data_IF_980584464674
#
_entry.id   IF_980584464674
#
_cell.length_a   1.000
_cell.length_b   1.000
_cell.length_c   1.000
_cell.angle_alpha   90.00
_cell.angle_beta   90.00
_cell.angle_gamma   90.00
#
_symmetry.space_group_name_H-M   'P 1'
#
loop_
_entity.id
_entity.type
_entity.pdbx_description
1 polymer ?
#
# COMPACT_ATOMS: atom_id res chain seq x y z
N UNK A 1 21.66 -0.77 39.72
CA UNK A 1 22.83 -1.68 38.88
C UNK A 1 22.51 -4.10 39.25
N UNK A 2 21.94 -3.67 38.69
CA UNK A 2 21.90 -5.72 38.46
C UNK A 2 22.97 -5.95 37.31
N UNK A 3 23.22 -6.84 38.25
CA UNK A 3 24.71 -7.99 37.99
C UNK A 3 24.15 -8.17 36.29
N UNK A 4 25.05 -8.18 35.17
CA UNK A 4 24.93 -8.99 34.56
C UNK A 4 25.28 -10.61 34.17
N UNK A 5 24.25 -11.76 34.30
CA UNK A 5 24.13 -12.50 33.75
C UNK A 5 24.49 -13.11 32.44
N UNK A 6 25.10 -13.84 31.86
CA UNK A 6 25.19 -13.93 30.48
C UNK A 6 24.13 -14.36 29.97
N UNK A 7 23.48 -14.02 29.85
CA UNK A 7 22.37 -13.83 28.79
C UNK A 7 23.19 -13.00 27.31
N UNK A 8 22.66 -13.99 25.63
CA UNK A 8 23.22 -13.84 24.56
C UNK A 8 22.03 -12.38 24.55
N UNK A 9 22.55 -11.46 24.30
CA UNK A 9 21.42 -10.45 23.88
C UNK A 9 21.10 -10.91 22.90
N UNK A 10 19.38 -10.88 22.76
CA UNK A 10 18.82 -10.91 21.54
C UNK A 10 19.20 -10.42 20.26
N UNK A 11 18.81 -10.89 19.04
CA UNK A 11 19.10 -10.57 17.90
C UNK A 11 19.18 -9.02 17.85
N UNK A 12 20.10 -8.58 17.79
CA UNK A 12 19.95 -6.86 17.41
C UNK A 12 19.54 -6.36 19.00
N UNK A 13 19.26 -6.94 19.88
CA UNK A 13 19.01 -6.54 21.59
C UNK A 13 17.33 -6.32 21.26
N UNK A 14 16.32 -6.75 20.78
CA UNK A 14 15.18 -6.34 20.53
C UNK A 14 14.28 -7.92 20.46
N UNK A 15 13.32 -8.14 20.95
CA UNK A 15 12.56 -8.99 20.74
C UNK A 15 12.10 -10.05 19.84
N UNK A 16 11.78 -11.09 19.80
CA UNK A 16 12.01 -12.19 18.99
C UNK A 16 10.65 -12.03 18.12
N UNK A 17 10.75 -11.29 16.65
CA UNK A 17 10.01 -11.46 16.38
C UNK A 17 10.16 -12.01 14.49
N UNK A 18 10.85 -13.17 14.74
CA UNK A 18 11.76 -13.15 13.58
C UNK A 18 11.16 -14.40 12.88
N UNK A 19 10.81 -14.30 11.59
CA UNK A 19 10.57 -15.33 10.54
C UNK A 19 11.79 -16.01 10.04
N UNK A 20 12.44 -17.52 10.07
CA UNK A 20 12.94 -17.88 9.20
C UNK A 20 12.06 -18.52 8.49
N UNK A 21 13.16 -18.20 6.88
CA UNK A 21 12.01 -18.79 6.10
C UNK A 21 13.12 -19.34 4.32
N UNK A 22 13.33 -20.43 4.34
CA UNK A 22 14.46 -21.12 3.72
C UNK A 22 13.64 -22.38 2.58
N UNK A 23 14.00 -22.22 1.24
CA UNK A 23 13.39 -23.26 0.34
C UNK A 23 14.10 -24.85 0.28
N UNK A 24 15.58 -24.21 1.47
CA UNK A 24 16.38 -25.42 1.46
C UNK A 24 16.43 -25.77 3.12
N UNK A 25 15.82 -26.86 3.73
CA UNK A 25 15.20 -27.66 4.24
C UNK A 25 16.26 -27.88 5.19
N UNK A 26 17.88 -28.08 4.78
CA UNK A 26 18.83 -28.73 5.66
C UNK A 26 19.81 -27.26 6.27
N UNK A 27 19.18 -26.25 5.41
CA UNK A 27 20.15 -24.81 5.68
C UNK A 27 19.00 -24.19 6.65
N UNK A 28 17.70 -24.32 6.67
CA UNK A 28 16.99 -23.65 7.83
C UNK A 28 17.40 -24.58 8.93
N UNK A 29 17.32 -25.43 9.06
CA UNK A 29 17.54 -26.71 10.70
C UNK A 29 18.97 -26.66 10.74
N UNK A 30 20.14 -26.30 9.98
CA UNK A 30 21.28 -25.84 10.31
C UNK A 30 21.11 -24.31 11.49
N UNK A 31 20.70 -23.40 10.52
CA UNK A 31 20.38 -21.84 11.09
C UNK A 31 19.56 -22.07 12.61
N UNK A 32 18.65 -23.26 12.39
CA UNK A 32 17.60 -23.24 13.98
C UNK A 32 18.92 -23.73 14.95
N UNK A 33 19.77 -24.83 14.42
CA UNK A 33 20.25 -25.49 15.40
C UNK A 33 21.13 -24.01 15.91
N UNK A 34 22.14 -23.37 15.32
CA UNK A 34 22.74 -22.50 15.85
C UNK A 34 22.48 -21.45 16.74
N UNK A 35 20.58 -21.29 16.50
CA UNK A 35 20.32 -20.35 17.49
C UNK A 35 20.22 -21.18 18.53
N UNK A 36 19.16 -22.42 18.31
CA UNK A 36 19.33 -22.97 19.92
C UNK A 36 20.69 -23.31 20.66
N UNK A 37 21.53 -23.48 19.95
CA UNK A 37 23.25 -24.08 20.08
C UNK A 37 23.70 -22.99 20.88
N UNK A 38 23.29 -21.40 20.74
CA UNK A 38 24.01 -20.49 21.34
C UNK A 38 23.67 -19.85 22.51
N UNK A 39 21.86 -20.54 22.17
CA UNK A 39 20.92 -19.57 23.64
C UNK A 39 21.33 -20.10 24.27
N UNK A 40 21.64 -21.51 24.36
CA UNK A 40 21.83 -22.44 25.72
C UNK A 40 23.32 -22.67 26.44
N UNK A 41 22.48 -22.08 27.49
CA UNK A 41 23.03 -21.81 28.60
C UNK A 41 24.23 -22.76 29.68
N UNK A 42 23.74 -23.92 29.25
CA UNK A 42 23.83 -25.52 30.14
C UNK A 42 23.73 -25.70 31.06
N UNK A 43 22.55 -25.06 32.06
CA UNK A 43 22.11 -25.45 32.82
C UNK A 43 21.30 -25.58 33.59
N UNK A 44 21.51 -27.10 33.29
CA UNK A 44 20.14 -28.09 33.83
C UNK A 44 20.22 -29.02 35.03
N UNK A 45 20.03 -27.60 35.99
CA UNK A 45 20.46 -28.33 37.80
C UNK A 45 19.09 -29.46 38.07
N UNK A 46 19.25 -30.36 37.66
CA UNK A 46 18.35 -31.59 37.80
C UNK A 46 19.12 -32.71 38.29
N UNK A 47 19.67 -33.31 39.57
CA UNK A 47 20.26 -34.86 39.54
C UNK A 47 20.95 -34.89 38.36
N UNK A 48 22.29 -35.74 39.07
CA UNK A 48 23.42 -36.47 38.88
C UNK A 48 23.63 -36.19 37.05
N UNK A 49 23.69 -35.74 36.19
CA UNK A 49 24.05 -35.70 34.80
C UNK A 49 24.01 -33.73 34.16
N UNK A 50 25.19 -33.16 34.14
CA UNK A 50 25.40 -31.92 33.13
C UNK A 50 24.87 -32.45 31.69
N UNK A 51 23.51 -33.00 31.20
CA UNK A 51 23.16 -33.18 30.00
C UNK A 51 22.53 -31.73 29.08
N UNK A 52 24.04 -31.33 28.29
CA UNK A 52 23.57 -30.54 27.33
C UNK A 52 22.73 -30.95 25.85
N UNK A 53 21.64 -31.08 26.05
CA UNK A 53 20.97 -31.83 24.88
C UNK A 53 21.07 -31.42 23.58
N UNK A 54 20.91 -30.07 23.49
CA UNK A 54 21.17 -29.18 22.32
C UNK A 54 22.84 -29.59 21.86
N UNK A 55 23.59 -29.78 22.67
CA UNK A 55 25.20 -30.02 22.12
C UNK A 55 26.04 -31.34 22.20
N UNK A 56 24.74 -32.53 22.58
CA UNK A 56 25.11 -33.86 22.39
C UNK A 56 26.44 -34.09 21.27
N UNK A 57 26.79 -35.03 21.53
CA UNK A 57 27.19 -35.79 19.90
C UNK A 57 26.39 -35.87 19.63
N UNK A 58 26.53 -36.09 18.07
CA UNK A 58 25.80 -36.55 16.82
C UNK A 58 24.31 -36.20 16.49
N UNK A 59 23.88 -35.21 17.90
CA UNK A 59 22.28 -34.53 17.17
C UNK A 59 22.36 -33.80 15.86
N UNK A 60 23.29 -33.26 15.30
CA UNK A 60 23.34 -33.03 13.64
C UNK A 60 23.79 -33.89 12.64
N UNK A 61 24.08 -34.94 12.92
CA UNK A 61 24.74 -36.00 12.43
C UNK A 61 23.98 -36.21 10.89
N UNK A 62 22.82 -35.97 11.17
CA UNK A 62 21.60 -35.91 9.91
C UNK A 62 21.64 -34.98 9.10
N UNK A 63 22.07 -33.76 9.69
CA UNK A 63 22.31 -32.55 8.78
C UNK A 63 23.53 -32.77 7.53
N UNK A 64 24.58 -33.25 8.41
CA UNK A 64 25.68 -33.57 7.65
C UNK A 64 25.44 -34.66 6.62
N UNK A 65 24.90 -36.00 6.72
CA UNK A 65 25.17 -36.75 5.84
C UNK A 65 23.69 -36.19 4.72
N UNK A 66 22.46 -35.23 5.02
CA UNK A 66 21.57 -34.61 4.30
C UNK A 66 22.77 -34.09 3.70
N UNK A 67 23.14 -33.41 3.85
CA UNK A 67 24.25 -32.05 2.92
C UNK A 67 25.41 -32.67 2.54
N UNK A 68 25.80 -33.85 2.46
CA UNK A 68 26.55 -34.00 1.27
C UNK A 68 26.61 -35.72 1.72
N UNK A 69 27.04 -36.62 0.53
CA UNK A 69 26.99 -38.07 0.36
C UNK A 69 28.52 -38.28 0.94
N UNK A 70 29.20 -37.65 1.00
CA UNK A 70 30.85 -37.98 1.83
C UNK A 70 30.49 -38.69 3.16
N UNK A 71 29.07 -38.33 3.65
CA UNK A 71 28.72 -39.17 4.74
C UNK A 71 28.06 -39.80 5.04
N UNK A 72 27.92 -40.71 3.98
CA UNK A 72 26.84 -41.51 3.80
C UNK A 72 27.31 -43.15 4.05
N UNK A 73 26.67 -44.18 4.73
CA UNK A 73 27.25 -45.41 5.09
C UNK A 73 27.77 -46.05 3.50
N UNK A 74 28.67 -47.05 3.32
CA UNK A 74 29.05 -47.63 2.27
C UNK A 74 27.79 -48.25 1.74
N UNK A 75 27.60 -47.82 0.04
CA UNK A 75 26.82 -48.72 -0.72
C UNK A 75 25.44 -48.02 -0.94
N UNK A 76 25.00 -47.12 0.12
CA UNK A 76 23.77 -45.79 -0.25
C UNK A 76 23.94 -45.08 -1.42
N UNK A 77 23.04 -45.05 -2.23
CA UNK A 77 22.28 -44.15 -3.41
C UNK A 77 21.20 -43.55 -3.48
N UNK A 78 21.25 -42.47 -3.37
CA UNK A 78 20.18 -41.77 -3.33
C UNK A 78 19.71 -41.01 -4.85
N UNK A 79 18.87 -41.80 -5.68
CA UNK A 79 18.22 -40.91 -6.51
C UNK A 79 16.83 -41.58 -6.54
N UNK A 80 16.24 -40.76 -6.30
CA UNK A 80 14.60 -40.67 -6.05
C UNK A 80 14.16 -40.55 -7.21
N UNK A 81 14.42 -39.95 -8.86
CA UNK A 81 13.62 -40.11 -10.31
C UNK A 81 14.19 -41.37 -10.93
N UNK A 82 15.34 -41.68 -10.15
CA UNK A 82 15.56 -43.04 -11.22
C UNK A 82 16.39 -42.81 -12.40
N UNK A 83 16.76 -42.11 -12.55
CA UNK A 83 17.42 -41.74 -13.61
C UNK A 83 18.95 -42.07 -13.98
N UNK A 84 19.54 -42.53 -12.95
CA UNK A 84 21.17 -43.35 -12.71
C UNK A 84 21.51 -42.44 -12.42
N UNK A 85 21.48 -40.98 -12.06
CA UNK A 85 22.83 -39.92 -11.28
C UNK A 85 21.75 -39.59 -10.31
N UNK A 86 22.63 -39.96 -9.16
CA UNK A 86 22.45 -39.89 -7.48
C UNK A 86 22.69 -38.29 -7.07
N UNK A 87 21.59 -37.78 -6.64
CA UNK A 87 21.77 -36.84 -5.93
C UNK A 87 22.79 -36.90 -4.71
N UNK A 88 23.81 -35.77 -4.99
CA UNK A 88 24.60 -35.57 -3.77
C UNK A 88 24.69 -35.04 -2.43
N UNK A 89 23.29 -33.83 -2.46
CA UNK A 89 23.23 -33.24 -1.43
C UNK A 89 21.66 -32.56 -1.52
N UNK A 90 21.05 -32.95 -0.49
CA UNK A 90 19.80 -32.30 -0.28
C UNK A 90 19.61 -31.06 0.41
N UNK A 91 20.72 -30.29 0.13
CA UNK A 91 20.75 -29.12 1.26
C UNK A 91 22.05 -28.56 1.71
N UNK A 92 22.02 -27.18 1.85
CA UNK A 92 23.27 -26.79 2.60
C UNK A 92 23.16 -26.73 3.85
N UNK A 93 24.85 -27.49 4.68
CA UNK A 93 24.67 -27.41 6.07
C UNK A 93 25.93 -26.70 5.95
N UNK A 94 25.82 -25.44 6.83
CA UNK A 94 26.49 -24.91 7.38
C UNK A 94 26.35 -24.48 8.58
N UNK A 95 27.21 -23.65 9.48
CA UNK A 95 27.52 -23.00 10.40
C UNK A 95 27.88 -21.40 10.58
N UNK A 96 27.26 -20.72 11.29
CA UNK A 96 28.25 -19.14 11.36
C UNK A 96 29.23 -19.04 12.09
N UNK A 97 30.62 -17.89 11.51
CA UNK A 97 31.77 -17.96 11.93
C UNK A 97 32.22 -18.16 13.51
N UNK A 98 31.12 -17.43 14.04
CA UNK A 98 31.00 -17.36 15.31
C UNK A 98 29.33 -16.78 16.13
N UNK A 99 29.02 -16.59 17.49
CA UNK A 99 28.29 -16.66 18.41
C UNK A 99 27.83 -14.87 18.40
N UNK A 100 28.83 -14.25 18.01
CA UNK A 100 28.63 -12.87 17.91
C UNK A 100 28.89 -11.99 17.05
N UNK A 101 29.07 -12.30 15.52
CA UNK A 101 28.86 -11.77 13.98
C UNK A 101 27.68 -12.23 13.33
N UNK A 102 27.79 -14.26 13.77
CA UNK A 102 26.44 -14.47 13.29
C UNK A 102 26.62 -14.60 12.05
N UNK A 103 27.65 -14.60 10.77
CA UNK A 103 28.10 -14.88 9.61
C UNK A 103 28.10 -15.60 9.01
N UNK A 104 27.12 -15.93 7.47
CA UNK A 104 27.89 -17.41 7.28
C UNK A 104 28.30 -17.22 5.70
N UNK A 105 28.15 -18.36 4.82
CA UNK A 105 29.22 -18.36 3.99
C UNK A 105 28.95 -16.76 3.11
N UNK A 106 27.81 -16.50 2.68
CA UNK A 106 27.43 -15.70 1.78
C UNK A 106 27.43 -13.89 2.63
N UNK A 107 27.43 -14.39 3.70
CA UNK A 107 27.70 -12.74 4.35
C UNK A 107 29.31 -12.58 4.72
N UNK A 108 30.23 -13.70 4.18
CA UNK A 108 31.36 -13.61 4.47
C UNK A 108 31.85 -13.13 3.08
N UNK A 109 31.52 -13.49 1.98
CA UNK A 109 31.50 -12.71 0.53
C UNK A 109 31.95 -13.92 -0.05
N UNK A 110 31.67 -15.33 0.29
CA UNK A 110 31.23 -16.51 -0.61
C UNK A 110 30.18 -16.25 -1.64
N UNK A 111 30.80 -16.94 -3.17
CA UNK A 111 29.15 -17.01 -3.51
C UNK A 111 28.24 -17.66 -4.06
N UNK A 112 28.86 -18.94 -2.69
CA UNK A 112 27.46 -19.95 -2.06
C UNK A 112 27.58 -19.98 -0.97
N UNK A 113 26.22 -20.54 -0.29
CA UNK A 113 25.70 -20.98 0.83
C UNK A 113 24.74 -20.38 1.81
N UNK A 114 24.66 -20.20 2.88
CA UNK A 114 23.76 -19.71 3.99
C UNK A 114 24.05 -18.06 3.55
N UNK A 115 23.23 -17.31 3.44
CA UNK A 115 22.64 -15.85 3.61
C UNK A 115 21.86 -15.24 5.02
N UNK A 116 22.78 -14.87 5.91
CA UNK A 116 21.18 -14.53 6.92
C UNK A 116 20.73 -12.76 6.46
N UNK A 117 19.88 -12.64 6.03
CA UNK A 117 19.61 -11.19 5.60
C UNK A 117 18.80 -10.62 6.73
N UNK A 118 19.20 -9.31 7.00
CA UNK A 118 18.81 -8.46 8.46
C UNK A 118 18.05 -7.64 7.33
N UNK A 119 16.52 -7.75 7.90
CA UNK A 119 15.73 -6.08 7.64
C UNK A 119 15.51 -5.56 8.67
N UNK A 120 16.15 -4.77 8.80
CA UNK A 120 15.40 -3.74 9.43
C UNK A 120 14.66 -3.24 9.47
N UNK A 121 13.56 -3.24 10.69
CA UNK A 121 12.34 -2.36 10.75
C UNK A 121 12.33 -0.80 10.60
N UNK A 122 13.53 -0.23 10.95
CA UNK A 122 13.94 1.05 11.39
C UNK A 122 14.74 1.44 9.84
N UNK A 123 14.71 0.69 9.20
CA UNK A 123 14.34 1.37 7.77
C UNK A 123 14.04 2.69 7.66
N UNK A 124 14.40 3.77 7.29
CA UNK A 124 13.88 5.20 7.53
C UNK A 124 12.87 5.04 6.30
N UNK A 125 11.76 4.65 6.55
CA UNK A 125 10.57 4.00 5.20
C UNK A 125 10.43 5.24 4.84
N UNK A 126 10.39 5.90 3.89
CA UNK A 126 9.88 7.34 3.23
C UNK A 126 8.26 7.24 3.62
N UNK A 127 7.47 8.05 4.10
CA UNK A 127 6.35 8.15 4.44
C UNK A 127 5.79 8.58 3.22
N UNK A 128 4.34 8.18 2.54
CA UNK A 128 3.75 9.25 1.84
C UNK A 128 3.37 10.51 2.33
N UNK A 129 3.24 11.26 1.49
CA UNK A 129 2.39 12.79 1.80
C UNK A 129 1.66 12.43 2.15
N UNK A 130 1.00 13.03 3.03
CA UNK A 130 -0.88 13.18 3.72
C UNK A 130 -1.10 14.30 3.25
N UNK A 131 -2.80 14.24 3.50
CA UNK A 131 -3.86 15.68 3.17
C UNK A 131 -3.14 17.03 2.05
N UNK A 132 -3.00 16.31 0.91
CA UNK A 132 -2.94 16.76 0.03
C UNK A 132 -3.80 17.91 -0.52
N UNK A 133 -3.69 19.33 -1.12
CA UNK A 133 -4.79 20.02 -1.54
C UNK A 133 -4.08 20.76 -2.60
N UNK A 134 -5.42 21.62 -2.81
CA UNK A 134 -4.80 22.26 -3.73
C UNK A 134 -5.73 23.75 -3.92
N UNK A 135 -4.48 24.57 -4.48
CA UNK A 135 -5.33 26.06 -4.36
C UNK A 135 -4.41 26.59 -5.67
N UNK A 136 -5.90 27.59 -6.12
CA UNK A 136 -5.38 28.10 -7.77
C UNK A 136 -4.78 29.67 -7.13
N UNK A 137 -3.43 29.59 -8.38
CA UNK A 137 -2.69 30.89 -8.25
C UNK A 137 -3.21 31.89 -8.95
N UNK A 138 -3.89 31.48 -10.14
CA UNK A 138 -4.09 32.14 -11.31
C UNK A 138 -4.92 31.14 -12.22
N UNK A 139 -5.41 31.78 -13.68
CA UNK A 139 -6.06 30.82 -14.55
C UNK A 139 -5.01 29.53 -15.03
N UNK A 140 -4.03 29.28 -14.92
CA UNK A 140 -3.70 28.54 -16.00
C UNK A 140 -2.43 27.92 -14.40
N UNK A 141 -2.27 28.55 -13.41
CA UNK A 141 -1.13 27.89 -12.57
C UNK A 141 -1.86 27.38 -11.40
N UNK A 142 -1.49 26.19 -10.93
CA UNK A 142 -2.25 25.46 -10.00
C UNK A 142 -1.11 24.98 -9.16
N UNK A 143 -1.42 25.51 -7.05
CA UNK A 143 -0.56 25.06 -6.02
C UNK A 143 -0.82 23.89 -5.61
N UNK A 144 0.00 23.03 -5.51
CA UNK A 144 -0.19 21.66 -4.96
C UNK A 144 0.61 22.04 -3.49
N UNK A 145 -0.29 21.38 -2.27
CA UNK A 145 -0.09 21.58 -0.90
C UNK A 145 0.06 20.39 -0.60
N UNK A 146 0.84 20.13 0.30
CA UNK A 146 1.04 18.67 1.44
C UNK A 146 1.22 18.81 2.91
N UNK A 147 1.29 17.89 3.45
CA UNK A 147 1.57 17.78 4.81
C UNK A 147 2.81 16.59 4.30
N UNK A 148 4.40 16.78 4.49
CA UNK A 148 5.47 16.01 4.94
C UNK A 148 5.35 14.92 6.57
N UNK A 149 5.39 13.82 6.18
CA UNK A 149 4.99 12.75 7.33
C UNK A 149 7.02 12.23 7.10
N UNK A 150 8.02 12.33 6.22
CA UNK A 150 9.18 11.81 6.23
C UNK A 150 10.11 13.01 6.16
N UNK A 151 11.33 12.45 7.14
CA UNK A 151 12.32 13.14 7.50
C UNK A 151 13.61 12.86 6.79
N UNK A 152 13.38 12.01 5.84
CA UNK A 152 14.49 11.33 5.15
C UNK A 152 14.44 11.28 4.01
N UNK A 153 13.71 12.11 3.54
CA UNK A 153 13.62 12.22 1.92
C UNK A 153 14.32 13.52 0.95
N UNK A 154 14.83 13.38 0.27
CA UNK A 154 15.84 14.12 -0.72
C UNK A 154 14.53 15.02 -1.18
N UNK A 155 13.62 14.52 -1.56
CA UNK A 155 12.58 15.55 -1.66
C UNK A 155 11.43 14.80 -2.63
N UNK A 156 10.72 15.15 -2.83
CA UNK A 156 9.26 14.85 -3.82
C UNK A 156 9.43 14.88 -4.88
N UNK A 157 8.58 13.73 -5.53
CA UNK A 157 8.22 13.57 -6.64
C UNK A 157 6.89 13.80 -7.37
N UNK A 158 6.61 14.92 -7.76
CA UNK A 158 4.94 15.34 -8.52
C UNK A 158 4.37 14.53 -9.69
N UNK A 159 3.64 13.70 -9.52
CA UNK A 159 2.79 12.72 -11.01
C UNK A 159 1.65 13.62 -11.52
N UNK A 160 1.60 13.57 -12.47
CA UNK A 160 0.12 13.76 -12.59
C UNK A 160 -0.42 12.44 -13.70
N UNK A 161 -1.73 12.81 -14.55
CA UNK A 161 -2.50 11.83 -15.09
C UNK A 161 -3.34 13.13 -15.87
N UNK A 162 -3.94 12.85 -17.56
CA UNK A 162 -5.35 13.52 -17.62
C UNK A 162 -6.09 12.57 -17.68
N UNK A 163 -7.65 13.08 -17.23
CA UNK A 163 -8.83 12.21 -17.15
C UNK A 163 -9.42 11.28 -18.39
N UNK A 164 -9.34 11.82 -19.29
CA UNK A 164 -9.40 11.80 -21.04
C UNK A 164 -8.28 10.85 -21.94
N UNK A 165 -7.34 10.79 -21.83
CA UNK A 165 -6.47 9.92 -22.41
C UNK A 165 -6.64 8.63 -22.04
N UNK A 166 -6.84 8.31 -20.71
CA UNK A 166 -6.61 6.74 -20.19
C UNK A 166 -4.62 6.44 -20.33
N UNK A 167 -4.05 7.85 -19.46
CA UNK A 167 -2.82 7.57 -19.50
C UNK A 167 -2.41 6.79 -18.45
N UNK A 168 -0.80 6.61 -18.16
CA UNK A 168 -0.27 6.47 -16.98
C UNK A 168 -0.04 7.51 -16.45
N UNK A 169 0.36 7.61 -15.20
CA UNK A 169 0.86 8.72 -14.53
C UNK A 169 2.07 8.99 -15.20
N UNK A 170 2.69 10.18 -15.67
CA UNK A 170 3.33 10.97 -16.08
C UNK A 170 4.49 11.81 -14.71
N UNK A 171 5.46 12.07 -14.62
CA UNK A 171 6.04 12.61 -13.87
C UNK A 171 6.22 14.76 -14.44
N UNK A 172 5.63 14.99 -13.26
CA UNK A 172 5.58 16.89 -13.74
C UNK A 172 6.95 17.37 -13.41
N UNK A 173 7.40 16.78 -12.18
CA UNK A 173 8.37 17.77 -11.44
C UNK A 173 9.05 16.82 -9.95
N UNK A 174 10.13 17.45 -9.54
CA UNK A 174 9.83 17.49 -8.07
C UNK A 174 11.10 18.48 -7.52
N UNK A 175 10.31 18.28 -6.32
CA UNK A 175 10.85 19.50 -5.25
C UNK A 175 11.77 18.63 -4.33
N UNK A 176 12.66 19.83 -3.20
CA UNK A 176 13.37 19.31 -2.47
C UNK A 176 13.07 19.28 -1.33
N UNK A 177 13.86 18.38 -0.25
CA UNK A 177 13.48 18.02 1.08
C UNK A 177 12.75 19.08 1.62
N UNK A 178 11.84 18.68 2.84
CA UNK A 178 11.18 19.43 3.29
C UNK A 178 10.10 20.14 3.29
N UNK A 179 10.33 20.29 1.33
CA UNK A 179 9.31 21.15 0.65
C UNK A 179 7.66 20.38 0.85
N UNK A 180 6.88 21.44 1.26
CA UNK A 180 5.24 21.33 1.19
C UNK A 180 4.44 21.50 0.22
N UNK A 181 5.01 22.21 -1.18
CA UNK A 181 4.53 22.52 -2.04
C UNK A 181 4.82 22.60 -3.13
N UNK A 182 3.99 23.00 -4.13
CA UNK A 182 4.33 22.58 -5.49
C UNK A 182 3.53 23.61 -6.50
N UNK A 183 4.31 24.22 -7.57
CA UNK A 183 2.87 25.03 -8.63
C UNK A 183 3.37 24.43 -10.07
N UNK A 184 2.42 24.55 -10.34
CA UNK A 184 2.19 23.27 -11.95
C UNK A 184 1.55 24.92 -12.53
N UNK A 185 2.68 25.30 -13.28
CA UNK A 185 1.63 26.42 -14.68
C UNK A 185 1.83 25.94 -15.97
N UNK A 186 1.93 24.35 -15.90
CA UNK A 186 1.47 23.57 -17.47
C UNK A 186 0.15 23.43 -17.21
N UNK A 187 -0.77 23.52 -16.42
CA UNK A 187 -1.88 23.29 -16.38
C UNK A 187 -2.87 23.83 -17.55
N UNK A 188 -3.56 22.65 -18.54
CA UNK A 188 -4.47 23.50 -19.43
C UNK A 188 -5.98 22.96 -18.90
N UNK A 189 -6.90 24.53 -19.27
CA UNK A 189 -8.11 24.17 -18.65
C UNK A 189 -8.74 23.23 -19.19
N UNK A 190 -8.64 22.28 -20.16
CA UNK A 190 -9.23 21.37 -20.54
C UNK A 190 -8.11 19.97 -20.86
N UNK A 191 -7.68 18.54 -20.19
CA UNK A 191 -8.87 18.00 -19.60
C UNK A 191 -8.81 18.19 -17.81
N UNK A 192 -9.44 17.64 -17.45
CA UNK A 192 -8.85 17.05 -16.03
C UNK A 192 -8.10 16.63 -15.46
N UNK A 193 -7.21 17.05 -14.49
CA UNK A 193 -5.88 16.12 -13.83
C UNK A 193 -6.07 15.60 -12.77
N UNK A 194 -5.49 14.25 -12.54
CA UNK A 194 -5.10 13.90 -11.02
C UNK A 194 -3.66 13.79 -10.69
N UNK A 195 -3.43 14.55 -9.89
CA UNK A 195 -2.19 14.50 -9.31
C UNK A 195 -2.25 13.52 -8.20
N UNK A 196 -0.86 13.07 -7.87
CA UNK A 196 -0.46 12.17 -6.62
C UNK A 196 1.30 12.39 -6.50
N UNK A 197 1.87 12.65 -5.11
CA UNK A 197 2.77 12.73 -4.72
C UNK A 197 3.37 11.74 -3.63
N UNK A 198 4.84 11.25 -4.01
CA UNK A 198 5.46 10.28 -3.27
C UNK A 198 6.96 11.06 -3.32
N UNK A 199 7.25 11.04 -1.46
CA UNK A 199 8.39 11.11 -0.73
C UNK A 199 9.60 10.31 -1.74
N UNK A 200 11.07 10.92 -1.65
CA UNK A 200 11.97 10.32 -2.81
C UNK A 200 12.84 10.47 -1.64
N UNK A 201 14.23 9.10 -1.89
CA UNK A 201 15.69 9.58 -2.01
C UNK A 201 16.32 8.56 -2.58
N UNK A 202 17.83 8.60 -2.51
CA UNK A 202 18.56 7.53 -2.93
C UNK A 202 18.45 6.08 -3.13
N UNK A 203 17.44 5.59 -1.80
CA UNK A 203 17.37 4.23 -2.20
C UNK A 203 16.14 4.14 -2.68
N UNK A 204 14.66 4.80 -3.23
CA UNK A 204 13.52 4.88 -3.61
C UNK A 204 12.68 6.00 -3.53
N UNK A 205 11.35 5.23 -3.32
CA UNK A 205 10.42 6.22 -3.23
C UNK A 205 9.50 5.89 -1.95
N UNK A 206 8.55 6.30 -1.66
CA UNK A 206 7.42 5.93 -0.34
C UNK A 206 6.26 5.66 -1.18
N UNK A 207 5.25 5.16 -0.78
CA UNK A 207 3.48 5.49 -1.50
C UNK A 207 3.45 6.34 -1.95
N UNK A 208 2.66 6.23 -2.45
CA UNK A 208 1.80 7.93 -3.05
C UNK A 208 0.83 8.32 -2.15
N UNK A 209 0.65 9.57 -1.93
CA UNK A 209 -0.44 10.59 -1.55
C UNK A 209 -1.62 9.66 -2.05
N UNK A 210 -2.79 10.26 -1.25
CA UNK A 210 -4.44 10.00 -2.00
C UNK A 210 -4.16 11.09 -3.26
N UNK A 211 -4.93 10.19 -3.98
CA UNK A 211 -5.20 11.26 -5.39
C UNK A 211 -5.53 12.04 -5.29
N UNK A 212 -5.26 13.49 -5.68
CA UNK A 212 -6.65 14.80 -5.46
C UNK A 212 -7.07 15.15 -7.11
N UNK A 213 -8.27 15.61 -7.70
CA UNK A 213 -8.18 15.68 -8.96
C UNK A 213 -8.91 16.80 -9.03
N UNK A 214 -8.18 17.84 -9.88
CA UNK A 214 -8.76 19.40 -10.19
C UNK A 214 -9.78 18.97 -11.49
N UNK A 215 -11.36 19.00 -11.12
CA UNK A 215 -12.34 18.52 -11.66
C UNK A 215 -12.52 19.76 -12.22
N UNK A 216 -12.28 21.57 -11.98
CA UNK A 216 -13.12 22.90 -12.53
C UNK A 216 -12.29 23.94 -11.62
N UNK A 217 -10.78 24.17 -12.77
CA UNK A 217 -10.78 25.72 -12.36
C UNK A 217 -11.69 26.59 -12.30
N UNK A 218 -12.16 27.45 -11.55
CA UNK A 218 -13.33 28.26 -11.12
C UNK A 218 -12.67 29.74 -11.46
N UNK A 219 -13.14 30.63 -12.58
CA UNK A 219 -12.69 31.61 -13.12
C UNK A 219 -13.51 32.26 -12.22
N UNK A 220 -13.54 33.47 -11.37
CA UNK A 220 -13.93 34.93 -10.41
C UNK A 220 -13.24 35.71 -11.39
N UNK A 221 -13.49 36.62 -12.45
CA UNK A 221 -14.31 37.64 -12.13
C UNK A 221 -14.55 38.24 -13.68
N UNK A 222 -16.35 38.29 -13.64
CA UNK A 222 -17.35 39.31 -14.85
C UNK A 222 -17.82 37.73 -15.51
N UNK A 223 -19.10 37.76 -15.39
CA UNK A 223 -19.87 36.87 -16.09
C UNK A 223 -19.53 35.08 -16.52
N UNK A 224 -20.27 34.38 -15.77
CA UNK A 224 -20.64 32.96 -15.67
C UNK A 224 -20.88 32.34 -17.28
N UNK A 225 -20.42 31.78 -17.79
CA UNK A 225 -20.55 30.94 -19.02
C UNK A 225 -19.91 29.24 -18.24
N UNK A 226 -20.21 28.92 -17.67
CA UNK A 226 -20.22 27.43 -17.68
C UNK A 226 -20.77 26.32 -18.92
N UNK A 227 -19.22 26.13 -19.77
CA UNK A 227 -19.17 24.88 -20.62
C UNK A 227 -19.56 24.07 -19.70
N UNK A 228 -20.64 23.27 -19.74
CA UNK A 228 -21.35 22.05 -19.37
C UNK A 228 -20.79 21.18 -20.76
N UNK A 229 -19.99 20.33 -20.75
CA UNK A 229 -19.18 19.57 -22.21
C UNK A 229 -20.13 18.02 -22.17
N UNK A 230 -20.31 17.95 -20.63
CA UNK A 230 -20.92 16.37 -20.17
C UNK A 230 -22.42 15.92 -19.38
N UNK A 231 -23.11 15.55 -20.02
CA UNK A 231 -24.08 14.55 -19.06
C UNK A 231 -23.44 14.45 -17.83
N UNK A 232 -23.48 14.73 -16.84
CA UNK A 232 -23.06 14.34 -15.15
C UNK A 232 -24.21 14.34 -14.12
N UNK A 233 -24.24 13.59 -12.91
CA UNK A 233 -24.99 13.73 -12.12
C UNK A 233 -23.93 13.54 -10.71
N UNK A 234 -23.86 14.29 -9.90
CA UNK A 234 -22.71 14.39 -8.96
C UNK A 234 -23.01 13.66 -7.78
N UNK A 235 -22.20 12.82 -6.74
CA UNK A 235 -22.91 12.92 -5.57
C UNK A 235 -23.32 13.73 -5.13
N UNK A 236 -24.59 13.68 -3.78
CA UNK A 236 -25.42 14.18 -3.07
C UNK A 236 -25.10 15.04 -1.76
N UNK A 237 -24.48 16.01 -1.90
CA UNK A 237 -23.78 16.40 -0.50
C UNK A 237 -25.08 17.53 0.26
N UNK A 238 -25.19 17.27 1.66
CA UNK A 238 -24.30 15.94 2.47
C UNK A 238 -24.40 14.54 1.94
N UNK A 239 -24.09 13.25 2.02
CA UNK A 239 -24.25 12.20 1.94
C UNK A 239 -23.67 11.31 2.88
N UNK A 240 -23.68 11.35 3.78
CA UNK A 240 -24.97 10.62 4.41
C UNK A 240 -25.79 12.06 4.82
N UNK A 241 -27.18 12.01 4.86
CA UNK A 241 -27.27 13.67 4.88
C UNK A 241 -29.05 13.43 6.11
N UNK A 242 -29.61 14.42 6.43
CA UNK A 242 -30.59 14.43 8.07
C UNK A 242 -30.87 15.95 7.78
N UNK A 243 -32.09 15.98 7.08
CA UNK A 243 -33.08 14.76 6.60
C UNK A 243 -32.55 15.77 5.10
N UNK A 244 -31.86 16.48 4.64
CA UNK A 244 -31.98 17.56 3.43
C UNK A 244 -30.57 17.22 3.13
N UNK A 245 -30.74 16.80 1.17
CA UNK A 245 -29.38 17.31 0.75
C UNK A 245 -30.01 18.10 -0.94
N UNK A 246 -28.13 18.21 -1.10
CA UNK A 246 -28.81 18.45 -2.47
C UNK A 246 -27.82 17.59 -3.79
N UNK A 247 -28.56 17.24 -4.58
CA UNK A 247 -28.47 16.83 -5.93
C UNK A 247 -28.11 17.89 -6.69
N UNK A 248 -26.49 17.90 -7.20
CA UNK A 248 -26.14 18.41 -8.46
C UNK A 248 -26.20 17.74 -9.71
N UNK A 249 -26.20 18.19 -10.91
CA UNK A 249 -26.07 17.47 -12.52
C UNK A 249 -25.90 18.89 -13.39
N UNK A 250 -25.08 18.11 -14.40
CA UNK A 250 -24.95 18.79 -15.88
C UNK A 250 -25.53 18.52 -17.09
N UNK A 251 -25.92 19.68 -18.14
CA UNK A 251 -26.62 18.98 -19.20
C UNK A 251 -25.61 19.75 -19.83
N UNK A 252 -24.84 18.96 -21.43
CA UNK A 252 -24.46 19.62 -22.04
C UNK A 252 -24.84 20.06 -23.46
N UNK A 253 -26.40 19.74 -23.48
CA UNK A 253 -27.03 20.40 -24.60
C UNK A 253 -28.55 20.44 -23.77
N UNK A 254 -29.55 21.31 -24.84
CA UNK A 254 -30.72 21.47 -24.05
C UNK A 254 -31.52 20.23 -24.30
N UNK A 255 -32.50 19.76 -23.07
CA UNK A 255 -33.22 17.99 -22.83
C UNK A 255 -33.82 18.17 -22.04
N UNK A 256 -35.20 17.09 -21.82
CA UNK A 256 -36.04 17.51 -20.99
C UNK A 256 -35.25 16.34 -20.18
N UNK A 257 -35.17 16.64 -19.03
CA UNK A 257 -34.65 16.58 -17.64
C UNK A 257 -35.48 15.84 -16.66
N UNK A 258 -35.36 14.53 -16.58
CA UNK A 258 -35.98 13.46 -15.03
C UNK A 258 -35.17 13.76 -13.90
N UNK A 259 -35.43 13.73 -12.96
CA UNK A 259 -34.90 13.42 -11.73
C UNK A 259 -35.49 12.48 -10.36
N UNK A 260 -35.69 11.04 -10.21
CA UNK A 260 -36.63 10.64 -9.33
C UNK A 260 -35.44 9.68 -8.84
N UNK A 261 -36.26 9.73 -7.61
CA UNK A 261 -35.97 8.88 -6.53
C UNK A 261 -36.69 7.13 -6.05
N UNK A 262 -35.85 6.59 -5.55
CA UNK A 262 -36.30 5.33 -5.65
C UNK A 262 -35.87 4.85 -4.30
N UNK A 263 -36.57 3.57 -3.64
CA UNK A 263 -36.07 2.85 -2.49
C UNK A 263 -34.85 1.98 -3.14
N UNK A 264 -34.54 0.73 -2.03
CA UNK A 264 -33.76 -0.40 -2.32
C UNK A 264 -34.46 -1.38 -3.35
N UNK A 265 -35.41 -1.64 -3.48
CA UNK A 265 -35.97 -2.63 -4.03
C UNK A 265 -36.55 -1.87 -5.50
N UNK A 266 -36.02 -0.94 -6.65
CA UNK A 266 -36.32 0.09 -7.10
C UNK A 266 -37.65 0.53 -7.37
N UNK A 267 -38.54 0.58 -6.17
CA UNK A 267 -39.81 1.15 -6.40
C UNK A 267 -39.30 2.97 -6.19
N UNK A 268 -40.28 3.64 -7.28
CA UNK A 268 -40.49 5.00 -7.54
C UNK A 268 -40.92 5.52 -6.08
N UNK A 269 -40.62 6.46 -5.77
CA UNK A 269 -40.56 7.31 -4.11
C UNK A 269 -41.13 8.39 -4.75
N UNK A 270 -40.78 9.11 -5.37
CA UNK A 270 -40.84 10.50 -5.59
C UNK A 270 -40.02 11.04 -6.75
N UNK A 271 -40.93 12.15 -7.63
CA UNK A 271 -39.97 12.86 -8.61
C UNK A 271 -39.66 14.44 -8.55
N UNK A 272 -38.79 14.62 -8.22
CA UNK A 272 -38.35 15.57 -8.07
C UNK A 272 -37.99 16.78 -8.91
N UNK A 273 -38.00 16.61 -10.00
CA UNK A 273 -37.50 16.81 -11.35
C UNK A 273 -37.79 16.50 -12.64
N UNK A 274 -38.73 17.21 -13.50
CA UNK A 274 -39.30 16.61 -14.87
C UNK A 274 -38.98 17.96 -15.87
N UNK A 275 -38.41 18.44 -16.49
CA UNK A 275 -38.54 19.34 -16.79
C UNK A 275 -37.29 20.10 -18.16
N UNK A 276 -37.58 20.73 -19.72
CA UNK A 276 -36.48 20.79 -20.23
C UNK A 276 -35.76 21.92 -20.04
N UNK A 277 -34.36 21.66 -19.89
CA UNK A 277 -33.39 22.42 -19.23
C UNK A 277 -32.94 22.94 -20.60
N UNK A 278 -32.01 23.84 -20.93
CA UNK A 278 -31.00 24.72 -21.49
C UNK A 278 -29.77 23.86 -21.35
N UNK A 279 -28.69 23.48 -21.92
CA UNK A 279 -27.39 23.35 -21.52
C UNK A 279 -26.77 24.22 -20.27
N UNK A 280 -26.21 24.00 -19.48
CA UNK A 280 -25.74 24.07 -17.92
C UNK A 280 -25.78 23.05 -16.62
N UNK A 281 -25.50 23.91 -15.45
CA UNK A 281 -25.21 22.85 -14.20
C UNK A 281 -26.39 23.05 -13.45
N UNK A 282 -27.08 22.45 -12.67
CA UNK A 282 -28.24 22.34 -12.11
C UNK A 282 -28.14 21.92 -10.62
N UNK A 283 -29.02 22.33 -9.65
CA UNK A 283 -29.19 22.02 -8.23
C UNK A 283 -30.51 21.84 -7.74
N UNK A 284 -30.71 20.60 -7.29
CA UNK A 284 -32.28 20.34 -6.61
C UNK A 284 -31.74 20.18 -5.50
N UNK A 285 -32.67 20.67 -4.48
CA UNK A 285 -32.92 19.88 -2.96
C UNK A 285 -33.64 18.56 -2.62
N UNK A 286 -33.08 17.94 -2.31
CA UNK A 286 -34.24 16.52 -1.30
C UNK A 286 -34.08 16.92 -0.04
N UNK A 287 -35.55 16.73 0.48
CA UNK A 287 -35.96 16.30 1.63
C UNK A 287 -36.58 15.29 1.92
N UNK A 288 -35.76 14.52 2.86
CA UNK A 288 -36.49 13.25 2.68
C UNK A 288 -36.90 13.15 4.45
N UNK A 289 -37.65 14.31 5.08
CA UNK A 289 -38.12 14.23 6.25
C UNK A 289 -39.13 13.06 6.23
N UNK A 290 -40.33 12.99 5.31
CA UNK A 290 -41.41 12.04 5.07
C UNK A 290 -40.30 10.57 5.18
N UNK A 291 -39.26 10.44 5.28
CA UNK A 291 -38.78 8.77 4.63
C UNK A 291 -38.00 8.61 5.49
N UNK A 292 -38.08 6.89 5.50
CA UNK A 292 -37.14 6.13 7.05
C UNK A 292 -35.62 6.41 6.82
N UNK A 293 -35.04 6.08 7.69
CA UNK A 293 -33.75 6.06 7.81
C UNK A 293 -33.10 4.72 6.92
N UNK A 294 -32.36 5.15 5.93
CA UNK A 294 -32.38 4.25 4.98
C UNK A 294 -31.15 4.69 3.67
N UNK A 295 -31.24 3.47 2.72
CA UNK A 295 -30.37 3.36 1.42
C UNK A 295 -31.42 3.98 0.59
N UNK A 296 -31.10 5.02 -0.19
CA UNK A 296 -32.16 5.56 -1.60
C UNK A 296 -30.99 5.78 -2.39
N UNK A 297 -31.55 5.93 -4.06
CA UNK A 297 -31.29 5.86 -5.11
C UNK A 297 -31.97 7.17 -5.65
N UNK A 298 -30.79 8.16 -6.59
CA UNK A 298 -31.58 9.10 -7.35
C UNK A 298 -30.77 8.78 -8.50
N UNK A 299 -31.55 9.05 -9.34
CA UNK A 299 -31.82 8.82 -10.63
C UNK A 299 -31.55 9.63 -12.07
N UNK A 300 -31.11 10.27 -12.93
CA UNK A 300 -31.17 11.63 -13.78
C UNK A 300 -31.03 10.50 -15.04
N UNK A 301 -32.06 11.21 -16.01
CA UNK A 301 -32.48 10.56 -17.15
C UNK A 301 -32.99 12.25 -18.16
N UNK A 302 -31.86 12.19 -19.23
CA UNK A 302 -31.82 13.49 -20.15
C UNK A 302 -31.58 12.39 -21.63
N UNK A 303 -32.53 12.63 -22.18
CA UNK A 303 -32.44 11.78 -23.29
C UNK A 303 -32.23 10.57 -23.51
N UNK A 304 -31.16 9.86 -23.89
CA UNK A 304 -30.35 8.61 -23.56
C UNK A 304 -29.52 8.90 -23.08
N UNK A 305 -29.23 9.66 -21.79
CA UNK A 305 -28.50 9.37 -20.79
C UNK A 305 -29.37 8.93 -19.53
N UNK A 306 -28.67 7.89 -18.70
CA UNK A 306 -29.07 7.43 -17.59
C UNK A 306 -28.27 7.74 -16.65
N UNK A 307 -28.25 8.17 -15.30
CA UNK A 307 -27.28 7.81 -14.67
C UNK A 307 -27.84 7.77 -13.19
N UNK A 308 -27.33 6.68 -12.10
CA UNK A 308 -28.05 6.91 -10.70
C UNK A 308 -26.69 6.39 -9.96
N UNK A 309 -27.37 7.36 -8.94
CA UNK A 309 -26.38 7.09 -7.48
C UNK A 309 -27.07 6.91 -6.24
N UNK A 310 -26.23 6.34 -5.02
CA UNK A 310 -26.88 5.94 -3.70
C UNK A 310 -26.85 7.37 -3.05
N UNK A 311 -27.47 7.34 -2.05
CA UNK A 311 -27.57 8.65 -0.71
C UNK A 311 -27.90 7.37 0.48
N UNK A 312 -27.93 7.79 1.75
CA UNK A 312 -27.39 7.44 2.37
C UNK A 312 -28.66 8.16 3.54
N UNK A 313 -30.20 8.39 4.11
CA UNK A 313 -30.59 9.05 5.08
C UNK A 313 -30.17 8.73 6.22
N UNK A 314 -29.95 9.45 7.42
CA UNK A 314 -30.05 9.67 8.56
C UNK A 314 -30.77 10.07 9.56
N UNK A 315 -31.86 9.54 10.33
CA UNK A 315 -32.56 10.56 11.09
C UNK A 315 -32.19 9.32 12.19
#
# INVERSE_FOLDING_TARGET
MLKEHGYLTPFNDDWTSSIFLSQDMVAIESVAYDFLSAEYNGSFTNSKQKVSYPLLKGTTDYLRQAASSEYWPEGISYDPENDGIPINSLGVNEHWNNKIDKQYSRNLGYEEGIELIFIDNNLKVLNAPTNVTLELVNQTDVKLIWQDNSNNEDGFLIEWKDTVSGSNYEIIDSVGANEISYIDSTVKMYPSYIYRIAAFNNSGYSNYSDPIIITDIIITDIQKKYIVNDFRLYQNYPNPFNPSTTISYSIPEKQNVTIKIFDITGSEITLLKNKFQQKGSYEINFDGSDLTSGIYFYTLQAGNFSKTKKMILLK
#
